data_IF_678802748726
#
_entry.id   IF_678802748726
#
_cell.length_a   1.000
_cell.length_b   1.000
_cell.length_c   1.000
_cell.angle_alpha   90.00
_cell.angle_beta   90.00
_cell.angle_gamma   90.00
#
_symmetry.space_group_name_H-M   'P 1'
#
loop_
_entity.id
_entity.type
_entity.pdbx_description
1 polymer ?
#
# COMPACT_ATOMS: atom_id res chain seq x y z
N UNK A 1 -2.35 2.03 -7.02
CA UNK A 1 -1.67 1.61 -5.34
C UNK A 1 -2.39 0.72 -5.08
N UNK A 2 -4.03 1.28 -4.61
CA UNK A 2 -4.73 1.24 -4.26
C UNK A 2 -5.56 -0.33 -4.17
N UNK A 3 -5.93 -1.20 -5.50
CA UNK A 3 -6.35 -2.21 -6.01
C UNK A 3 -5.20 -3.27 -5.08
N UNK A 4 -3.50 -2.78 -5.52
CA UNK A 4 -2.40 -3.23 -4.64
C UNK A 4 -2.91 -3.65 -3.45
N UNK A 5 -3.33 -2.60 -2.84
CA UNK A 5 -3.34 -2.80 -1.32
C UNK A 5 -4.65 -3.71 -0.32
N UNK A 6 -5.85 -3.59 -1.62
CA UNK A 6 -6.78 -3.84 -1.45
C UNK A 6 -6.74 -5.88 -1.51
N UNK A 7 -6.22 -5.97 -3.08
CA UNK A 7 -6.23 -7.47 -3.28
C UNK A 7 -5.02 -8.09 -3.26
N UNK A 8 -3.81 -7.67 -3.33
CA UNK A 8 -2.47 -8.20 -3.24
C UNK A 8 -2.12 -8.20 -1.41
N UNK A 9 -1.20 -9.81 -1.79
CA UNK A 9 -0.76 -10.04 -0.40
C UNK A 9 0.59 -10.07 -0.45
N UNK A 10 1.47 -9.98 -1.85
CA UNK A 10 2.31 -9.19 -2.13
C UNK A 10 2.34 -8.99 -3.15
N UNK A 11 3.27 -7.54 -3.48
CA UNK A 11 3.49 -6.79 -4.69
C UNK A 11 5.13 -6.80 -5.12
N UNK A 12 5.20 -6.64 -6.54
CA UNK A 12 6.46 -6.63 -7.08
C UNK A 12 6.32 -5.52 -8.39
N UNK A 13 7.16 -4.49 -7.75
CA UNK A 13 7.42 -3.09 -8.60
C UNK A 13 8.12 -3.10 -9.08
N UNK A 14 8.35 -2.84 -11.10
CA UNK A 14 8.98 -3.54 -12.27
C UNK A 14 8.99 -1.35 -12.70
N UNK A 15 10.81 -1.23 -13.05
CA UNK A 15 10.84 -0.22 -13.50
C UNK A 15 12.05 -0.19 -14.52
N UNK A 16 11.63 0.00 -15.76
CA UNK A 16 12.84 -0.21 -17.04
C UNK A 16 13.41 -1.57 -17.18
N UNK A 17 12.50 -2.61 -16.72
CA UNK A 17 12.51 -4.12 -17.14
C UNK A 17 13.55 -4.47 -15.85
N UNK A 18 13.22 -4.09 -14.92
CA UNK A 18 14.12 -4.14 -13.30
C UNK A 18 13.41 -4.37 -12.27
N UNK A 19 13.55 -5.24 -11.94
CA UNK A 19 12.19 -5.14 -10.18
C UNK A 19 13.11 -4.53 -8.94
N UNK A 20 12.36 -3.25 -8.93
CA UNK A 20 12.90 -2.42 -7.86
C UNK A 20 12.45 -2.29 -6.91
N UNK A 21 11.40 -3.53 -6.46
CA UNK A 21 10.91 -3.85 -4.84
C UNK A 21 10.39 -5.15 -5.10
N UNK A 22 10.15 -5.95 -3.76
CA UNK A 22 9.73 -6.85 -4.19
C UNK A 22 9.66 -7.23 -3.01
N UNK A 23 8.20 -7.80 -1.97
CA UNK A 23 7.67 -7.96 -1.00
C UNK A 23 6.55 -8.04 -0.52
N UNK A 24 6.19 -8.35 0.60
CA UNK A 24 4.53 -8.09 1.22
C UNK A 24 4.10 -6.63 1.34
N UNK A 25 2.61 -6.75 0.67
CA UNK A 25 1.89 -5.43 -0.32
C UNK A 25 2.42 -4.28 1.36
N UNK A 26 1.99 -4.36 1.96
CA UNK A 26 1.96 -3.70 3.16
C UNK A 26 3.50 -2.74 3.20
N UNK A 27 4.23 -3.85 3.50
CA UNK A 27 6.07 -2.67 3.42
C UNK A 27 5.86 -2.24 1.70
N UNK A 28 6.10 -2.86 0.90
CA UNK A 28 6.46 -2.44 -0.68
C UNK A 28 5.55 -1.44 -0.85
N UNK A 29 3.96 -1.16 -0.49
CA UNK A 29 3.20 0.28 -1.24
C UNK A 29 3.97 1.52 -0.32
N UNK A 30 4.18 1.31 0.78
CA UNK A 30 4.41 2.41 1.51
C UNK A 30 5.91 2.84 1.56
N UNK A 31 6.35 2.42 0.73
CA UNK A 31 7.89 2.28 1.01
C UNK A 31 8.31 3.97 -0.03
N UNK A 32 7.07 4.08 -0.82
CA UNK A 32 7.75 5.41 -1.73
C UNK A 32 6.47 5.87 -1.58
N UNK A 33 6.51 7.77 -0.89
CA UNK A 33 5.26 8.91 -1.07
C UNK A 33 4.87 8.11 -2.24
N UNK A 34 5.57 8.57 -3.83
CA UNK A 34 4.94 8.05 -4.77
C UNK A 34 4.11 7.16 -4.88
N UNK A 35 4.34 5.79 -4.20
CA UNK A 35 3.43 4.72 -4.19
C UNK A 35 2.36 4.56 -3.56
N UNK A 36 2.54 4.95 -1.99
CA UNK A 36 1.57 4.29 -1.10
C UNK A 36 0.03 5.22 -1.21
N UNK A 37 -0.68 4.17 -1.19
CA UNK A 37 -2.15 4.57 -1.21
C UNK A 37 -2.88 5.66 -0.61
N UNK A 38 -3.98 6.29 -1.19
CA UNK A 38 -4.47 7.64 -0.45
C UNK A 38 -4.67 7.83 0.83
N UNK A 39 -5.11 6.60 1.17
CA UNK A 39 -5.78 6.22 2.83
C UNK A 39 -4.54 6.44 3.44
N UNK A 40 -3.29 5.96 3.54
CA UNK A 40 -2.23 5.64 4.17
C UNK A 40 -1.59 7.59 4.24
N UNK A 41 -1.56 8.28 3.19
CA UNK A 41 -1.04 9.44 3.07
C UNK A 41 -1.97 10.63 3.67
N UNK A 42 -3.22 10.42 3.88
CA UNK A 42 -4.07 10.87 4.23
C UNK A 42 -3.99 10.95 6.16
N UNK A 43 -4.00 9.51 6.33
CA UNK A 43 -4.38 9.00 7.66
C UNK A 43 -2.59 9.07 8.67
N UNK A 44 -2.32 9.63 7.80
CA UNK A 44 -0.54 9.56 8.84
C UNK A 44 -0.93 9.95 9.91
N UNK A 45 -0.04 9.47 11.19
CA UNK A 45 0.83 8.20 10.91
C UNK A 45 0.38 6.61 11.33
N UNK A 46 -0.76 6.77 11.11
CA UNK A 46 -1.95 5.43 11.11
C UNK A 46 -1.24 4.76 9.63
N UNK A 47 -1.36 3.45 9.98
CA UNK A 47 -0.48 2.56 9.21
C UNK A 47 -1.69 2.00 8.26
N UNK A 48 -3.08 2.47 7.91
CA UNK A 48 -4.02 2.06 7.37
C UNK A 48 -4.07 2.43 5.42
N UNK A 49 -4.28 1.29 4.77
CA UNK A 49 -3.94 0.40 3.62
C UNK A 49 -5.14 0.74 2.99
N UNK A 50 -6.44 0.85 3.53
CA UNK A 50 -7.94 0.68 2.90
C UNK A 50 -8.60 1.24 3.26
N UNK A 51 -9.55 1.84 3.10
CA UNK A 51 -10.89 2.02 3.52
C UNK A 51 -11.64 1.13 4.49
N UNK A 52 -11.66 -0.30 3.91
CA UNK A 52 -12.39 -1.18 4.68
C UNK A 52 -11.54 -1.24 6.46
N UNK A 53 -10.07 -0.70 6.08
CA UNK A 53 -9.72 -1.50 7.18
C UNK A 53 -10.04 -0.40 8.10
N UNK A 54 -10.21 1.03 7.78
CA UNK A 54 -10.69 2.06 8.53
C UNK A 54 -12.16 1.68 9.21
N UNK A 55 -12.51 1.33 8.41
CA UNK A 55 -14.38 1.26 8.47
C UNK A 55 -14.56 -0.06 9.56
N UNK A 56 -13.74 -1.11 9.61
CA UNK A 56 -13.87 -1.81 10.61
C UNK A 56 -12.94 -1.60 11.99
N UNK A 57 -12.32 -0.46 12.03
CA UNK A 57 -11.42 -0.29 13.01
C UNK A 57 -12.46 1.20 13.84
N UNK A 58 -13.78 1.15 12.84
CA UNK A 58 -14.82 1.88 13.71
C UNK A 58 -15.93 1.52 13.67
N UNK A 59 -16.39 0.16 13.72
CA UNK A 59 -17.31 -0.77 14.08
C UNK A 59 -17.39 -1.12 15.52
#
# INVERSE_FOLDING_TARGET
MELAAELAHRVVILAAGEVVADGPTAEVVVASPSFAPQVTKILAPQHWLTVTQVREALA
#
